data_IF_139072636941
#
_entry.id   IF_139072636941
#
_cell.length_a   1.000
_cell.length_b   1.000
_cell.length_c   1.000
_cell.angle_alpha   90.00
_cell.angle_beta   90.00
_cell.angle_gamma   90.00
#
_symmetry.space_group_name_H-M   'P 1'
#
loop_
_entity.id
_entity.type
_entity.pdbx_description
1 polymer ?
#
# COMPACT_ATOMS: atom_id res chain seq x y z
N UNK A 1 -2.64 -8.25 -22.57
CA UNK A 1 -2.71 -9.16 -21.85
C UNK A 1 -3.04 -8.30 -20.33
N UNK A 2 -3.42 -8.10 -19.16
CA UNK A 2 -3.47 -7.76 -17.88
C UNK A 2 -2.59 -8.90 -17.23
N UNK A 3 -2.42 -9.85 -17.10
CA UNK A 3 -1.28 -10.37 -17.02
C UNK A 3 0.29 -9.57 -16.94
N UNK A 4 0.07 -9.34 -18.61
CA UNK A 4 1.67 -8.59 -18.63
C UNK A 4 1.88 -7.13 -18.32
N UNK A 5 0.64 -6.71 -17.57
CA UNK A 5 0.54 -5.38 -17.01
C UNK A 5 0.66 -5.74 -15.66
N UNK A 6 0.48 -6.23 -15.04
CA UNK A 6 0.54 -6.83 -13.81
C UNK A 6 2.05 -7.34 -13.34
N UNK A 7 2.48 -8.23 -14.22
CA UNK A 7 3.97 -8.82 -14.30
C UNK A 7 4.86 -6.88 -14.67
N UNK A 8 4.95 -6.31 -15.50
CA UNK A 8 5.37 -5.14 -15.40
C UNK A 8 5.18 -3.88 -14.33
N UNK A 9 4.03 -4.39 -13.49
CA UNK A 9 4.44 -3.31 -11.99
C UNK A 9 4.78 -3.77 -10.71
N UNK A 10 5.05 -5.33 -10.85
CA UNK A 10 5.81 -6.23 -10.25
C UNK A 10 7.04 -5.80 -10.49
N UNK A 11 7.95 -5.86 -11.41
CA UNK A 11 8.78 -5.52 -11.81
C UNK A 11 8.88 -4.09 -11.28
N UNK A 12 8.51 -3.00 -11.18
CA UNK A 12 8.87 -1.77 -11.20
C UNK A 12 8.82 -1.68 -10.00
N UNK A 13 7.66 -2.72 -8.57
CA UNK A 13 7.65 -2.85 -7.09
C UNK A 13 9.45 -2.98 -6.38
N UNK A 14 9.56 -4.10 -7.32
CA UNK A 14 10.95 -4.71 -6.67
C UNK A 14 12.30 -3.51 -6.92
N UNK A 15 12.09 -2.71 -8.16
CA UNK A 15 12.92 -1.87 -8.55
C UNK A 15 12.80 -0.38 -7.26
N UNK A 16 11.53 -0.40 -7.00
CA UNK A 16 11.46 0.61 -5.53
C UNK A 16 11.61 0.07 -4.87
N UNK A 17 11.46 -1.15 -4.46
CA UNK A 17 11.95 -2.01 -2.83
C UNK A 17 13.65 -1.88 -2.64
N UNK A 18 13.88 -2.30 -4.00
CA UNK A 18 15.38 -2.04 -4.13
C UNK A 18 16.11 -0.34 -3.92
N UNK A 19 15.47 0.37 -4.57
CA UNK A 19 15.75 1.71 -4.38
C UNK A 19 15.65 1.97 -2.63
N UNK A 20 14.28 1.94 -1.80
CA UNK A 20 13.77 1.99 -0.94
C UNK A 20 15.56 1.32 0.29
N UNK A 21 15.08 -0.03 -0.32
CA UNK A 21 16.23 -0.97 0.41
C UNK A 21 18.12 0.06 0.99
N UNK A 22 18.60 0.76 -0.74
CA UNK A 22 19.80 1.29 -0.10
C UNK A 22 19.63 2.94 0.12
N UNK A 23 18.30 3.09 0.16
CA UNK A 23 18.37 4.63 1.18
C UNK A 23 17.68 3.75 2.76
N UNK A 24 17.28 2.68 3.10
CA UNK A 24 17.36 2.43 4.15
C UNK A 24 18.65 2.45 5.17
N UNK A 25 19.79 1.30 3.88
CA UNK A 25 21.01 1.39 4.60
C UNK A 25 21.86 2.28 4.77
N UNK A 26 22.01 3.33 3.86
CA UNK A 26 22.57 5.24 3.64
C UNK A 26 21.54 5.84 4.91
N UNK A 27 20.81 5.91 5.46
CA UNK A 27 20.09 6.76 6.47
C UNK A 27 19.47 6.40 7.04
N UNK A 28 19.02 4.99 7.60
CA UNK A 28 18.57 4.25 8.73
C UNK A 28 17.66 5.00 9.89
N UNK A 29 16.80 5.48 9.02
CA UNK A 29 15.90 6.79 9.81
C UNK A 29 14.85 5.48 10.10
N UNK A 30 13.66 5.73 11.03
CA UNK A 30 12.81 5.05 11.39
C UNK A 30 11.70 5.10 10.00
N UNK A 31 11.55 6.42 9.76
CA UNK A 31 10.53 7.25 8.53
C UNK A 31 10.74 6.41 7.55
N UNK A 32 11.87 6.09 7.41
CA UNK A 32 12.49 5.14 5.52
C UNK A 32 12.47 3.94 6.14
N UNK A 33 12.82 3.12 7.27
CA UNK A 33 12.51 1.82 7.25
C UNK A 33 10.84 1.40 7.67
N UNK A 34 9.89 2.22 8.26
CA UNK A 34 8.80 1.86 8.21
C UNK A 34 8.04 2.24 6.86
N UNK A 35 8.27 2.98 6.03
CA UNK A 35 7.91 3.40 5.32
C UNK A 35 8.36 2.33 4.22
N UNK A 36 9.12 1.53 4.09
CA UNK A 36 9.32 0.80 3.45
C UNK A 36 9.49 -1.03 3.77
N UNK A 37 8.67 -1.25 4.78
CA UNK A 37 7.68 -2.18 5.40
C UNK A 37 6.80 -2.70 4.35
N UNK A 38 5.77 -2.25 3.85
CA UNK A 38 4.74 -2.27 2.52
C UNK A 38 5.45 -3.29 1.34
N UNK A 39 6.69 -2.03 1.01
CA UNK A 39 6.59 -2.02 -0.48
C UNK A 39 7.69 -4.15 -0.68
N UNK A 40 7.70 -4.07 0.73
CA UNK A 40 8.14 -5.86 0.78
C UNK A 40 7.98 -6.64 -0.03
N UNK A 41 6.62 -6.68 0.16
CA UNK A 41 5.20 -7.61 -0.62
C UNK A 41 4.70 -6.77 -1.29
N UNK A 42 4.85 -5.84 -2.05
CA UNK A 42 4.14 -5.34 -2.58
C UNK A 42 4.30 -6.16 -4.39
N UNK A 43 5.37 -6.26 -4.80
CA UNK A 43 5.53 -6.87 -5.71
C UNK A 43 4.64 -7.83 -5.82
N UNK A 44 4.83 -8.56 -4.62
CA UNK A 44 4.13 -9.70 -5.00
C UNK A 44 2.95 -10.12 -5.12
N UNK A 45 2.11 -8.82 -4.81
CA UNK A 45 1.03 -8.93 -4.93
C UNK A 45 0.14 -8.76 -6.76
N UNK A 46 1.16 -7.91 -7.84
CA UNK A 46 1.17 -7.69 -8.86
C UNK A 46 1.59 -9.01 -9.55
N UNK A 47 2.96 -9.92 -8.68
CA UNK A 47 2.93 -11.21 -8.98
C UNK A 47 1.82 -11.85 -9.50
N UNK A 48 1.19 -12.67 -8.00
CA UNK A 48 0.43 -13.37 -8.09
C UNK A 48 -0.47 -13.18 -9.36
N UNK A 49 -1.13 -11.59 -9.20
CA UNK A 49 -2.33 -11.65 -10.02
C UNK A 49 -1.52 -11.82 -11.58
N UNK A 50 -0.79 -11.95 -12.00
CA UNK A 50 -0.18 -11.64 -13.28
C UNK A 50 0.03 -13.31 -13.77
N UNK A 51 0.32 -14.07 -12.54
CA UNK A 51 0.69 -15.74 -12.83
C UNK A 51 -0.74 -16.24 -12.21
N UNK A 52 -1.48 -15.91 -12.04
CA UNK A 52 -3.16 -16.87 -11.66
C UNK A 52 -3.80 -17.14 -12.58
N UNK A 53 -3.45 -16.53 -13.78
CA UNK A 53 -4.48 -17.36 -14.99
C UNK A 53 -3.56 -18.77 -15.69
N UNK A 54 -2.41 -19.05 -15.07
CA UNK A 54 -1.23 -19.67 -15.49
C UNK A 54 -1.56 -20.79 -14.31
N UNK A 55 -1.50 -20.24 -13.26
CA UNK A 55 -1.98 -21.08 -12.43
C UNK A 55 -3.23 -22.04 -11.91
N UNK A 56 -4.42 -21.30 -12.51
CA UNK A 56 -5.44 -21.77 -12.43
C UNK A 56 -6.08 -22.18 -11.09
N UNK A 57 -7.18 -22.41 -10.94
CA UNK A 57 -8.11 -22.39 -9.57
C UNK A 57 -7.09 -23.31 -9.03
N UNK A 58 -7.36 -23.63 -7.12
CA UNK A 58 -6.64 -24.19 -6.21
C UNK A 58 -6.19 -23.80 -5.57
N UNK A 59 -5.78 -24.77 -4.22
CA UNK A 59 -5.18 -24.65 -2.97
C UNK A 59 -3.65 -23.42 -3.14
N UNK A 60 -3.22 -23.33 -4.18
CA UNK A 60 -1.84 -22.70 -4.45
C UNK A 60 -2.09 -21.42 -4.78
N UNK A 61 -2.70 -21.44 -5.70
CA UNK A 61 -3.75 -20.04 -5.93
C UNK A 61 -4.43 -19.09 -4.84
N UNK A 62 -5.19 -19.74 -4.24
CA UNK A 62 -5.68 -19.40 -3.04
C UNK A 62 -4.68 -19.29 -2.02
N UNK A 63 -3.42 -19.93 -1.68
CA UNK A 63 -2.77 -19.29 -0.14
C UNK A 63 -1.51 -18.90 -0.79
N UNK A 64 -1.54 -18.10 -2.13
CA UNK A 64 -0.66 -17.40 -2.21
C UNK A 64 -1.74 -16.02 -2.44
N UNK A 65 -2.89 -15.99 -2.73
CA UNK A 65 -3.87 -14.85 -2.03
C UNK A 65 -3.79 -14.71 -0.83
N UNK A 66 -3.98 -15.73 0.18
CA UNK A 66 -3.97 -15.49 1.48
C UNK A 66 -2.74 -14.87 2.17
N UNK A 67 -1.38 -14.71 1.68
CA UNK A 67 -0.42 -13.46 1.56
C UNK A 67 -0.15 -12.56 1.31
N UNK A 68 -1.20 -12.07 -0.33
CA UNK A 68 -1.53 -11.10 -0.54
C UNK A 68 -1.96 -9.75 0.26
N UNK A 69 -3.08 -10.59 1.22
CA UNK A 69 -4.53 -10.42 1.59
C UNK A 69 -4.08 -9.72 3.10
N UNK A 70 -2.67 -10.59 3.51
CA UNK A 70 -2.35 -10.44 4.93
C UNK A 70 -1.05 -9.31 5.10
N UNK A 71 -0.10 -9.50 3.72
CA UNK A 71 0.52 -8.27 3.42
C UNK A 71 -0.22 -6.93 3.14
N UNK A 72 -1.37 -6.53 2.74
CA UNK A 72 -2.16 -5.40 2.00
C UNK A 72 -2.15 -5.05 3.90
N UNK A 73 -2.95 -6.33 4.83
CA UNK A 73 -3.80 -5.50 5.99
C UNK A 73 -2.78 -5.45 7.15
N UNK A 74 -1.57 -5.83 7.15
CA UNK A 74 -0.48 -5.92 7.99
C UNK A 74 0.41 -4.69 7.66
N UNK A 75 1.25 -4.67 6.53
CA UNK A 75 2.24 -3.44 6.13
C UNK A 75 1.36 -2.49 5.68
N UNK A 76 0.19 -1.95 5.33
CA UNK A 76 -0.22 -0.69 4.69
C UNK A 76 -0.77 0.01 6.02
N UNK A 77 -1.13 -0.19 7.22
CA UNK A 77 -0.97 0.33 8.27
C UNK A 77 0.06 0.73 9.09
N UNK A 78 1.20 0.09 8.82
CA UNK A 78 3.09 0.34 9.52
C UNK A 78 2.94 2.45 8.65
N UNK A 79 2.39 1.80 7.66
CA UNK A 79 2.74 3.56 6.99
C UNK A 79 2.46 4.73 7.82
N UNK A 80 1.22 4.35 8.56
CA UNK A 80 0.77 5.51 9.95
C UNK A 80 2.05 5.87 10.66
N UNK A 81 2.75 4.46 10.61
CA UNK A 81 3.83 4.68 12.19
C UNK A 81 5.01 5.56 11.13
N UNK A 82 5.48 5.35 10.06
CA UNK A 82 5.80 5.91 9.07
C UNK A 82 5.86 7.20 9.10
N UNK A 83 4.59 7.69 8.72
CA UNK A 83 4.15 9.02 9.01
C UNK A 83 4.46 9.82 10.25
N UNK A 84 4.34 9.41 11.47
CA UNK A 84 4.74 9.64 12.91
C UNK A 84 5.93 9.61 13.14
N UNK A 85 6.80 8.48 12.70
CA UNK A 85 8.60 8.74 12.29
C UNK A 85 8.63 9.94 11.72
N UNK A 86 8.49 10.26 10.25
CA UNK A 86 8.78 11.21 9.75
C UNK A 86 8.24 12.36 10.20
N UNK A 87 6.96 12.86 10.74
CA UNK A 87 7.28 14.18 11.70
C UNK A 87 7.95 14.59 12.54
N UNK A 88 8.80 13.53 13.59
CA UNK A 88 9.41 13.74 14.20
C UNK A 88 10.76 13.88 13.97
N UNK A 89 11.28 12.83 12.83
CA UNK A 89 12.54 13.35 12.21
C UNK A 89 12.48 14.73 11.70
N UNK A 90 11.80 15.31 11.06
CA UNK A 90 11.44 16.70 10.34
C UNK A 90 11.54 17.70 11.32
N UNK A 91 11.37 17.47 12.55
CA UNK A 91 11.81 18.48 14.09
C UNK A 91 10.59 18.94 14.59
N UNK A 92 9.59 18.77 13.93
CA UNK A 92 7.72 19.12 14.57
C UNK A 92 8.14 19.12 15.79
N UNK A 93 6.93 19.87 16.69
CA UNK A 93 7.47 20.15 18.10
C UNK A 93 6.40 19.33 18.39
N UNK A 94 5.14 19.18 18.53
CA UNK A 94 3.85 18.25 18.15
C UNK A 94 4.17 16.58 18.12
N UNK A 95 4.92 16.48 17.25
CA UNK A 95 5.28 14.98 16.99
C UNK A 95 6.88 14.30 18.10
N UNK A 96 7.46 15.46 18.64
CA UNK A 96 8.41 15.23 19.79
C UNK A 96 8.12 14.00 20.80
N UNK A 97 7.08 14.19 21.16
CA UNK A 97 6.23 13.83 22.10
C UNK A 97 6.17 12.13 21.77
N UNK A 98 6.11 11.34 23.27
CA UNK A 98 6.25 9.56 23.07
C UNK A 98 4.63 9.88 22.90
N UNK A 99 3.76 10.33 23.27
CA UNK A 99 2.08 10.45 22.98
C UNK A 99 1.51 9.85 21.39
N UNK A 100 2.69 11.53 20.89
CA UNK A 100 2.51 11.28 19.48
C UNK A 100 2.39 10.37 19.04
N UNK A 101 3.41 9.73 18.81
CA UNK A 101 4.13 8.84 18.61
C UNK A 101 3.09 7.31 19.00
N UNK A 102 2.98 7.52 20.18
CA UNK A 102 2.01 6.24 20.62
C UNK A 102 0.59 6.12 20.27
N UNK A 103 0.29 7.49 19.80
CA UNK A 103 -1.25 7.45 18.91
C UNK A 103 -1.26 6.78 17.45
N UNK A 104 -0.09 7.07 16.58
CA UNK A 104 0.46 6.49 15.40
C UNK A 104 0.31 4.78 15.57
N UNK A 105 1.27 4.62 16.40
CA UNK A 105 1.21 3.07 16.59
C UNK A 105 0.29 2.87 16.93
N UNK A 106 -0.82 3.21 18.03
CA UNK A 106 -2.07 2.42 18.16
C UNK A 106 -2.99 2.41 17.53
N UNK A 107 -3.11 3.98 16.48
CA UNK A 107 -4.10 3.24 15.05
C UNK A 107 -3.45 2.78 14.30
N UNK A 108 -2.37 2.64 13.70
CA UNK A 108 -2.03 0.94 13.14
C UNK A 108 -2.16 -0.11 13.33
N UNK A 109 -1.85 -0.44 14.20
CA UNK A 109 -2.34 -1.39 15.15
C UNK A 109 -3.68 -2.27 15.56
N UNK A 110 -4.42 -0.63 15.84
CA UNK A 110 -5.94 -0.63 15.53
C UNK A 110 -6.36 -1.32 14.64
N UNK A 111 -6.38 -0.94 13.34
CA UNK A 111 -6.53 -1.39 11.88
C UNK A 111 -5.75 -2.83 11.74
N UNK A 112 -4.78 -3.07 11.88
CA UNK A 112 -4.12 -4.34 11.68
C UNK A 112 -5.31 -5.01 12.38
N UNK A 113 -5.44 -5.26 13.84
CA UNK A 113 -6.57 -6.12 14.29
C UNK A 113 -7.63 -6.25 13.81
N UNK A 114 -8.27 -4.96 13.64
CA UNK A 114 -9.48 -4.47 12.54
C UNK A 114 -9.86 -5.10 11.57
N UNK A 115 -9.05 -5.55 10.34
CA UNK A 115 -8.71 -5.83 9.24
C UNK A 115 -8.56 -7.72 9.28
N UNK A 116 -7.72 -7.48 10.57
CA UNK A 116 -7.69 -9.37 10.23
C UNK A 116 -8.69 -9.79 11.56
N UNK A 117 -9.31 -9.41 12.14
CA UNK A 117 -11.09 -9.72 12.42
C UNK A 117 -11.94 -9.70 11.47
N UNK A 118 -11.77 -9.12 10.77
CA UNK A 118 -12.84 -9.22 8.76
C UNK A 118 -12.06 -10.35 8.72
N UNK A 119 -11.02 -10.14 8.00
CA UNK A 119 -10.49 -11.86 6.94
C UNK A 119 -10.56 -12.61 7.98
N UNK A 120 -10.44 -12.90 9.28
CA UNK A 120 -10.63 -14.34 9.79
C UNK A 120 -12.31 -14.81 9.90
N UNK A 121 -13.32 -13.60 9.24
CA UNK A 121 -14.34 -14.26 8.74
C UNK A 121 -15.08 -14.16 7.15
N UNK A 122 -13.85 -14.12 6.52
CA UNK A 122 -13.78 -13.71 5.02
C UNK A 122 -13.33 -15.31 4.58
N UNK A 123 -14.72 -15.78 3.32
CA UNK A 123 -14.36 -17.22 2.47
C UNK A 123 -13.72 -16.39 1.35
N UNK A 124 -12.64 -17.35 0.52
CA UNK A 124 -12.39 -16.58 -0.96
C UNK A 124 -13.20 -17.79 -1.59
N UNK A 125 -13.22 -16.44 -2.74
CA UNK A 125 -13.90 -16.65 -4.28
C UNK A 125 -13.52 -16.38 -5.14
N UNK A 126 -12.78 -17.72 -6.59
CA UNK A 126 -12.08 -17.51 -7.41
C UNK A 126 -12.81 -15.77 -7.94
N UNK A 127 -12.05 -15.22 -8.99
CA UNK A 127 -12.19 -13.91 -9.83
C UNK A 127 -11.35 -13.71 -10.39
N UNK A 128 -12.26 -13.75 -12.25
CA UNK A 128 -11.71 -13.89 -12.90
C UNK A 128 -11.97 -12.19 -13.75
N UNK A 129 -10.58 -11.91 -14.37
CA UNK A 129 -10.86 -10.62 -15.58
C UNK A 129 -10.06 -10.87 -16.36
N UNK A 130 -10.76 -10.62 -17.82
CA UNK A 130 -9.71 -11.12 -19.04
C UNK A 130 -8.96 -12.09 -18.90
N UNK A 131 -8.03 -11.99 -18.75
CA UNK A 131 -6.45 -13.35 -18.65
C UNK A 131 -5.68 -13.53 -17.26
N UNK A 132 -6.26 -12.94 -16.05
CA UNK A 132 -6.52 -12.88 -14.83
C UNK A 132 -6.70 -13.49 -14.14
N UNK A 133 -6.78 -14.50 -13.10
CA UNK A 133 -7.45 -15.40 -11.52
C UNK A 133 -6.28 -14.41 -10.90
N UNK A 134 -7.73 -14.63 -9.94
CA UNK A 134 -7.51 -14.38 -8.40
C UNK A 134 -8.31 -14.91 -7.29
N UNK A 135 -7.94 -15.05 -6.32
CA UNK A 135 -9.11 -14.86 -5.34
C UNK A 135 -8.92 -13.99 -4.49
N UNK A 136 -10.53 -13.69 -3.88
CA UNK A 136 -11.17 -12.04 -3.54
C UNK A 136 -11.83 -12.46 -2.60
N UNK A 137 -12.66 -11.50 -1.09
CA UNK A 137 -13.31 -11.79 -0.25
C UNK A 137 -14.59 -11.95 -0.74
N UNK A 138 -15.20 -11.04 -1.75
CA UNK A 138 -16.18 -11.36 -2.52
C UNK A 138 -15.98 -11.19 -4.00
N UNK A 139 -17.41 -11.80 -4.71
CA UNK A 139 -17.35 -11.88 -6.12
C UNK A 139 -18.31 -11.10 -6.82
N UNK A 140 -17.99 -9.95 -7.88
CA UNK A 140 -18.81 -9.04 -9.01
C UNK A 140 -19.62 -10.26 -9.65
N UNK A 141 -20.75 -9.45 -10.04
CA UNK A 141 -20.85 -9.76 -11.69
C UNK A 141 -19.91 -10.12 -13.12
N UNK A 142 -19.18 -9.13 -13.03
CA UNK A 142 -17.81 -8.69 -13.83
C UNK A 142 -16.94 -9.26 -13.87
N UNK A 143 -16.34 -10.50 -12.31
CA UNK A 143 -15.31 -10.65 -12.30
C UNK A 143 -16.04 -12.28 -11.75
N UNK A 144 -17.00 -12.78 -12.29
CA UNK A 144 -17.11 -14.29 -12.47
C UNK A 144 -16.49 -14.95 -13.34
N UNK A 145 -15.71 -16.17 -12.67
CA UNK A 145 -15.48 -17.35 -13.44
C UNK A 145 -15.97 -17.83 -14.73
N UNK A 146 -17.42 -17.97 -14.59
CA UNK A 146 -18.54 -18.66 -14.90
C UNK A 146 -19.61 -18.62 -14.88
N UNK A 147 -20.57 -19.72 -15.40
CA UNK A 147 -22.17 -19.10 -14.97
C UNK A 147 -22.79 -19.47 -13.74
N UNK A 148 -22.09 -20.71 -12.76
CA UNK A 148 -21.90 -21.13 -12.00
C UNK A 148 -21.61 -20.33 -10.49
N UNK A 149 -20.73 -18.99 -10.62
CA UNK A 149 -20.16 -18.22 -10.06
C UNK A 149 -21.24 -17.97 -9.21
N UNK A 150 -21.34 -17.67 -7.79
CA UNK A 150 -22.23 -17.47 -6.45
C UNK A 150 -21.99 -15.42 -6.62
N UNK A 151 -22.40 -14.79 -7.72
CA UNK A 151 -22.33 -13.51 -7.77
C UNK A 151 -23.48 -12.93 -6.63
N UNK A 152 -22.14 -11.87 -5.64
CA UNK A 152 -22.68 -11.15 -4.37
C UNK A 152 -22.45 -11.66 -3.32
N UNK A 153 -21.89 -13.16 -3.50
CA UNK A 153 -21.55 -13.60 -2.17
C UNK A 153 -20.34 -13.23 -1.98
N UNK A 154 -19.36 -13.42 -0.30
CA UNK A 154 -18.42 -12.87 0.78
C UNK A 154 -19.12 -11.72 0.94
N UNK A 155 -17.64 -10.64 1.50
CA UNK A 155 -18.07 -9.69 2.08
C UNK A 155 -16.80 -9.08 1.40
N UNK A 156 -17.49 -7.76 0.85
CA UNK A 156 -16.32 -6.74 0.39
C UNK A 156 -16.13 -5.78 1.58
N UNK A 157 -15.16 -6.11 2.08
CA UNK A 157 -14.19 -5.07 3.05
C UNK A 157 -13.97 -3.56 2.41
N UNK A 158 -14.52 -2.91 3.23
CA UNK A 158 -14.60 -1.32 3.09
C UNK A 158 -12.79 -0.93 3.15
N UNK A 159 -11.95 -0.51 2.25
CA UNK A 159 -10.61 0.27 2.61
C UNK A 159 -10.51 1.32 3.42
N UNK A 160 -10.91 1.41 4.86
CA UNK A 160 -11.02 1.97 5.87
C UNK A 160 -9.20 2.75 6.18
N UNK A 161 -8.54 1.97 6.63
CA UNK A 161 -7.43 2.23 6.74
C UNK A 161 -6.44 2.95 5.23
N UNK A 162 -6.86 2.54 4.10
CA UNK A 162 -6.52 3.11 3.12
C UNK A 162 -6.43 4.70 2.58
N UNK A 163 -7.72 4.86 2.98
CA UNK A 163 -8.63 6.26 2.92
C UNK A 163 -8.16 7.33 4.06
N UNK A 164 -8.20 6.83 5.48
CA UNK A 164 -7.54 7.47 6.56
C UNK A 164 -6.19 7.60 6.42
N UNK A 165 -5.37 6.73 5.71
CA UNK A 165 -3.74 7.35 5.55
C UNK A 165 -3.65 8.13 4.51
N UNK A 166 -4.13 8.06 3.04
CA UNK A 166 -4.38 8.97 2.21
C UNK A 166 -4.38 10.39 2.49
N UNK A 167 -5.75 10.60 3.34
CA UNK A 167 -6.35 11.82 3.86
C UNK A 167 -5.32 12.22 4.73
N UNK A 168 -4.33 11.21 5.78
CA UNK A 168 -3.44 11.44 6.35
C UNK A 168 -2.21 12.14 5.96
N UNK A 169 -2.01 11.35 4.89
CA UNK A 169 -0.47 11.89 3.87
C UNK A 169 -0.60 12.80 3.30
N UNK A 170 -2.12 13.42 2.70
CA UNK A 170 -2.21 14.38 2.30
C UNK A 170 -1.80 15.87 3.08
N UNK A 171 -3.04 15.43 4.49
CA UNK A 171 -2.88 16.99 5.63
C UNK A 171 -1.10 17.06 6.11
N UNK A 172 -0.15 15.92 6.38
CA UNK A 172 0.88 15.67 6.56
C UNK A 172 1.83 16.32 5.05
N UNK A 173 1.49 15.69 4.34
CA UNK A 173 2.28 16.98 3.00
C UNK A 173 2.17 18.36 2.96
N UNK A 174 0.88 18.77 2.94
CA UNK A 174 0.09 20.00 2.71
C UNK A 174 1.36 20.73 3.95
N UNK A 175 1.11 20.11 5.68
CA UNK A 175 1.95 20.37 6.43
C UNK A 175 3.53 20.05 6.42
N UNK A 176 4.25 20.14 5.58
CA UNK A 176 5.58 19.32 5.09
C UNK A 176 5.96 20.89 4.62
N UNK A 177 5.06 21.10 3.14
CA UNK A 177 5.11 21.92 2.36
C UNK A 177 5.04 23.51 2.74
N UNK A 178 4.35 23.46 4.04
CA UNK A 178 4.35 24.93 4.64
C UNK A 178 5.36 25.09 5.30
N UNK A 179 5.96 24.11 6.18
CA UNK A 179 7.12 24.25 7.11
C UNK A 179 7.95 23.92 6.22
N UNK A 180 8.62 23.10 5.14
CA UNK A 180 9.82 22.83 4.98
C UNK A 180 10.12 22.86 3.28
N UNK A 181 8.86 23.27 2.71
CA UNK A 181 8.85 23.49 1.30
C UNK A 181 8.55 22.45 0.46
N UNK A 182 8.58 20.75 0.63
CA UNK A 182 8.52 20.06 0.68
C UNK A 182 6.78 19.51 0.40
N UNK A 183 6.35 19.69 -1.37
CA UNK A 183 5.32 19.67 -2.17
C UNK A 183 4.84 18.09 -2.31
N UNK A 184 5.72 17.28 -2.14
CA UNK A 184 5.44 16.05 -3.73
C UNK A 184 4.96 15.10 -2.71
N UNK A 185 4.56 14.77 -1.61
CA UNK A 185 3.85 14.27 -0.62
C UNK A 185 2.45 14.49 -1.02
N UNK A 186 1.76 15.26 -0.90
CA UNK A 186 0.46 16.10 -1.15
C UNK A 186 0.30 15.78 -2.56
N UNK A 187 1.08 16.24 -3.04
CA UNK A 187 0.67 16.43 -5.05
C UNK A 187 0.88 14.43 -5.60
N UNK A 188 1.38 13.70 -4.82
CA UNK A 188 1.87 12.39 -5.50
C UNK A 188 0.45 11.71 -4.47
N UNK A 189 -0.13 11.97 -3.23
CA UNK A 189 -1.37 11.73 -2.76
C UNK A 189 -2.19 11.42 -3.61
N UNK A 190 -2.78 13.25 -4.24
CA UNK A 190 -3.60 13.52 -4.59
C UNK A 190 -3.60 12.51 -6.12
N UNK A 191 -2.66 12.61 -6.89
CA UNK A 191 -2.59 12.17 -8.02
C UNK A 191 -2.94 10.63 -7.71
N UNK A 192 -2.69 10.07 -6.74
CA UNK A 192 -2.34 7.93 -6.32
C UNK A 192 -4.10 8.33 -6.01
N UNK A 193 -4.53 9.09 -5.35
CA UNK A 193 -6.09 8.57 -5.32
C UNK A 193 -7.00 9.03 -6.74
N UNK A 194 -6.89 9.80 -7.47
CA UNK A 194 -7.14 9.48 -9.04
C UNK A 194 -7.09 8.02 -9.98
N UNK A 195 -6.15 7.63 -9.63
CA UNK A 195 -5.68 6.10 -9.80
C UNK A 195 -6.37 5.27 -8.70
N UNK A 196 -6.40 5.33 -7.97
CA UNK A 196 -7.37 4.40 -7.08
C UNK A 196 -9.06 5.00 -7.29
N UNK A 197 -9.46 5.79 -7.41
CA UNK A 197 -10.42 6.11 -7.95
C UNK A 197 -11.23 5.67 -8.99
N UNK A 198 -10.38 5.17 -10.55
CA UNK A 198 -10.70 4.62 -11.62
C UNK A 198 -11.56 3.12 -11.13
N UNK A 199 -12.68 3.10 -11.35
CA UNK A 199 -13.83 1.73 -11.57
C UNK A 199 -13.18 0.58 -11.76
N UNK A 200 -12.78 -0.47 -10.89
CA UNK A 200 -13.00 -1.75 -11.20
C UNK A 200 -13.18 -2.38 -12.82
N UNK A 201 -15.10 -2.70 -13.00
CA UNK A 201 -15.42 -3.49 -13.93
C UNK A 201 -14.74 -2.98 -15.09
N UNK A 202 -13.97 -1.53 -15.98
CA UNK A 202 -13.93 -1.83 -16.94
C UNK A 202 -11.89 -1.49 -17.22
N UNK A 203 -11.23 -1.90 -16.03
CA UNK A 203 -9.99 -1.96 -16.20
C UNK A 203 -9.48 -3.37 -15.13
N UNK A 204 -9.93 -3.85 -14.98
CA UNK A 204 -9.60 -5.12 -13.91
C UNK A 204 -9.13 -4.64 -13.29
N UNK A 205 -8.67 -3.33 -12.21
CA UNK A 205 -8.28 -3.06 -11.03
C UNK A 205 -6.67 -2.51 -11.61
N UNK A 206 -6.42 -2.72 -12.71
CA UNK A 206 -5.07 -2.42 -13.36
C UNK A 206 -4.44 -1.28 -12.80
N UNK A 207 -5.25 0.19 -13.28
CA UNK A 207 -4.96 1.17 -13.00
C UNK A 207 -4.54 2.15 -11.73
N UNK A 208 -5.55 1.22 -10.64
CA UNK A 208 -5.60 1.22 -8.99
C UNK A 208 -3.91 0.57 -8.73
N UNK A 209 -3.80 -0.54 -9.14
CA UNK A 209 -2.59 -1.16 -8.97
C UNK A 209 -1.20 -0.19 -9.26
N UNK A 210 -1.36 0.33 -10.69
CA UNK A 210 -0.48 1.74 -10.71
C UNK A 210 -0.15 2.70 -9.58
N UNK A 211 -1.02 3.01 -9.29
CA UNK A 211 -1.40 4.11 -7.94
C UNK A 211 -0.42 3.72 -6.95
N UNK A 212 0.01 2.54 -6.85
CA UNK A 212 0.91 1.65 -6.11
C UNK A 212 2.12 2.30 -5.56
N UNK A 213 2.95 1.73 -6.66
CA UNK A 213 4.43 1.96 -7.30
C UNK A 213 4.61 3.85 -7.18
N UNK A 214 3.84 4.32 -7.57
CA UNK A 214 3.30 5.79 -7.30
C UNK A 214 3.88 6.44 -5.90
N UNK A 215 2.44 6.24 -5.51
CA UNK A 215 2.11 6.44 -3.60
C UNK A 215 3.35 6.15 -2.79
N UNK A 216 3.94 4.91 -3.18
CA UNK A 216 5.31 4.25 -2.74
C UNK A 216 7.07 5.11 -2.95
N UNK A 217 6.51 4.98 -4.17
CA UNK A 217 7.87 6.60 -4.63
C UNK A 217 7.60 7.88 -3.97
N UNK A 218 6.66 8.08 -3.81
CA UNK A 218 6.43 9.39 -3.35
C UNK A 218 6.33 9.64 -1.71
N UNK A 219 6.13 8.45 -0.84
CA UNK A 219 6.42 8.59 0.51
C UNK A 219 7.72 7.72 0.67
N UNK A 220 8.41 7.21 0.04
CA UNK A 220 9.89 7.38 0.54
C UNK A 220 10.86 8.06 -0.04
N UNK A 221 10.50 8.90 -1.00
CA UNK A 221 11.07 10.17 -1.51
C UNK A 221 10.65 11.11 -0.27
N UNK A 222 9.60 11.30 0.61
CA UNK A 222 9.90 11.92 1.50
C UNK A 222 10.73 11.77 2.33
N UNK A 223 10.41 10.28 2.84
CA UNK A 223 11.09 9.93 3.98
C UNK A 223 12.52 10.37 3.84
N UNK A 224 13.27 10.08 2.83
CA UNK A 224 14.70 10.58 2.45
C UNK A 224 15.33 11.86 2.09
N UNK A 225 13.64 12.41 1.65
CA UNK A 225 13.92 13.78 1.79
C UNK A 225 14.67 14.63 3.12
N UNK A 226 13.59 14.11 4.45
CA UNK A 226 13.61 14.40 5.29
C UNK A 226 15.33 13.86 6.33
N UNK A 227 15.16 12.51 6.08
CA UNK A 227 16.43 12.26 6.36
C UNK A 227 17.92 12.71 6.14
N UNK A 228 18.16 13.66 4.91
CA UNK A 228 18.67 14.10 4.37
C UNK A 228 19.34 15.58 4.69
N UNK A 229 18.22 16.03 5.33
CA UNK A 229 18.06 17.06 5.74
C UNK A 229 18.71 17.34 7.04
N UNK A 230 17.99 16.49 7.64
CA UNK A 230 18.77 15.98 9.11
C UNK A 230 19.69 15.69 9.16
N UNK A 231 20.55 15.10 8.02
CA UNK A 231 22.27 15.03 8.00
C UNK A 231 22.96 15.89 7.64
N UNK A 232 22.52 16.98 6.99
CA UNK A 232 22.90 18.45 6.76
C UNK A 232 23.24 18.92 7.83
N UNK A 233 21.90 19.23 8.99
CA UNK A 233 21.72 19.71 10.04
C UNK A 233 22.93 19.41 11.20
N UNK A 234 23.24 18.09 10.80
CA UNK A 234 24.09 17.90 11.98
C UNK A 234 25.29 17.76 11.65
N UNK A 235 25.94 18.50 10.53
CA UNK A 235 26.93 18.64 10.00
C UNK A 235 27.37 19.68 10.25
N UNK A 236 26.06 20.79 9.98
CA UNK A 236 26.41 22.32 9.79
C UNK A 236 26.26 23.25 11.03
#
# INVERSE_FOLDING_TARGET
>A
MFSTGYLLIAVVDVAVLVWAARLCLQYRTNGLIFASLPLTLLWFDNFVIAIGGTLGEGELLQGLNTVRFLAHYIGLPMTFIALGAMAREAGFGWAQTKLAMGAFCALATGFIAHDLWLFSQSTFYPSCFADTLRYTTSIAAHTACGPTAEIGAGQSIPPIPAITLTNMMILFGIYLWYRIGWKWLTLGSIGAMAFFAVPYAPTGGILGNVGEPIISIVIISTAAHIARRREQEAIA
#
